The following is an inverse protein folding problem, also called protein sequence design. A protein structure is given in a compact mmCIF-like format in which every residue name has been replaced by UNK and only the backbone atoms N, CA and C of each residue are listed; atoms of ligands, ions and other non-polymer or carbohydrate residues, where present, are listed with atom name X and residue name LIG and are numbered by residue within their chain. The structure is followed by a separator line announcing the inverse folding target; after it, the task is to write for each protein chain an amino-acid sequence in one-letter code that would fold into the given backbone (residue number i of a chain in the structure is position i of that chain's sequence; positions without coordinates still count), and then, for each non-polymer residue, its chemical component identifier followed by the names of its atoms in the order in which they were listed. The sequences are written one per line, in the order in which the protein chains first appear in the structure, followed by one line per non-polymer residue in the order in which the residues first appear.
data_IF_959244434902
#
_entry.id   IF_959244434902
#
_cell.length_a   1.000
_cell.length_b   1.000
_cell.length_c   1.000
_cell.angle_alpha   90.00
_cell.angle_beta   90.00
_cell.angle_gamma   90.00
#
_symmetry.space_group_name_H-M   'P 1'
#
loop_
_entity.id
_entity.type
_entity.pdbx_description
1 polymer ?
#
# COMPACT_ATOMS: atom_id res chain seq x y z
N UNK A 1 3.90 -12.65 21.77
CA UNK A 1 3.16 -11.17 21.54
C UNK A 1 3.66 -11.00 20.27
N UNK A 2 2.84 -10.50 18.99
CA UNK A 2 2.94 -10.42 17.63
C UNK A 2 4.13 -10.07 17.09
N UNK A 3 4.23 -8.45 17.75
CA UNK A 3 5.53 -7.64 17.34
C UNK A 3 6.85 -8.16 17.66
N UNK A 4 7.16 -9.33 19.28
CA UNK A 4 8.40 -9.72 19.25
C UNK A 4 8.65 -11.00 17.68
N UNK A 5 7.27 -11.73 17.67
CA UNK A 5 7.47 -12.80 16.85
C UNK A 5 8.25 -12.24 15.09
N UNK A 6 7.53 -11.07 14.74
CA UNK A 6 8.33 -9.78 14.01
C UNK A 6 9.29 -9.43 14.04
N UNK A 7 10.31 -9.92 15.15
CA UNK A 7 11.66 -9.33 14.91
C UNK A 7 11.57 -8.25 15.50
N UNK A 8 10.62 -7.47 16.60
CA UNK A 8 10.81 -6.01 16.52
C UNK A 8 10.98 -5.77 18.38
N UNK A 9 11.53 -5.14 18.80
CA UNK A 9 11.72 -4.22 20.09
C UNK A 9 10.46 -4.12 21.05
N UNK A 10 10.25 -4.05 21.87
CA UNK A 10 9.40 -3.65 22.81
C UNK A 10 9.97 -2.24 23.44
N UNK A 11 11.14 -2.22 23.80
CA UNK A 11 11.65 -0.94 24.08
C UNK A 11 11.62 0.29 23.17
N UNK A 12 11.36 0.21 21.65
CA UNK A 12 11.29 1.03 20.87
C UNK A 12 10.06 0.99 19.71
N UNK A 13 8.88 0.04 20.27
CA UNK A 13 7.68 0.35 19.77
C UNK A 13 6.74 1.32 20.52
N UNK A 14 5.70 1.64 20.13
CA UNK A 14 4.74 2.82 20.74
C UNK A 14 4.14 1.47 21.60
N UNK A 15 4.00 1.77 23.28
CA UNK A 15 3.20 1.29 24.00
C UNK A 15 1.76 2.80 24.15
N UNK A 16 0.55 2.02 23.63
CA UNK A 16 -0.83 2.36 24.29
C UNK A 16 -0.72 2.56 25.95
N UNK A 17 -1.42 3.83 26.01
CA UNK A 17 -1.55 3.55 27.64
C UNK A 17 -2.25 2.45 28.13
N UNK A 18 -2.19 2.39 29.90
CA UNK A 18 -2.69 1.25 29.99
C UNK A 18 -3.92 1.03 30.12
N UNK A 19 -4.63 3.12 30.39
CA UNK A 19 -6.70 2.89 30.22
C UNK A 19 -7.08 2.65 29.33
N UNK A 20 -5.90 2.78 28.14
CA UNK A 20 -6.27 2.30 26.57
C UNK A 20 -5.97 0.81 26.50
N UNK A 21 -5.74 0.06 27.01
CA UNK A 21 -5.66 -1.10 27.06
C UNK A 21 -4.20 -1.76 26.74
N UNK A 22 -3.06 -0.95 26.86
CA UNK A 22 -1.51 -1.00 27.21
C UNK A 22 -1.10 -2.09 26.62
N UNK A 23 -1.67 -1.84 25.21
CA UNK A 23 -0.73 -2.77 23.83
C UNK A 23 0.14 -2.04 22.90
N UNK A 24 0.89 -2.79 22.17
CA UNK A 24 1.63 -2.08 21.72
C UNK A 24 1.25 -1.97 20.39
N UNK A 25 1.86 -0.56 19.73
CA UNK A 25 0.96 -0.30 18.03
C UNK A 25 1.48 -1.07 17.00
N UNK A 26 0.68 -1.66 16.39
CA UNK A 26 1.11 -2.11 15.15
C UNK A 26 0.02 -2.18 14.38
N UNK A 27 0.53 -2.24 12.68
CA UNK A 27 -0.34 -2.48 11.46
C UNK A 27 -0.41 -3.48 10.48
N UNK A 28 -1.35 -3.67 9.89
CA UNK A 28 -1.49 -4.88 8.79
C UNK A 28 -0.34 -3.97 7.83
N UNK A 29 0.52 -4.54 7.28
CA UNK A 29 0.85 -4.04 6.20
C UNK A 29 0.86 -3.80 4.48
N UNK A 30 -0.98 -4.71 4.41
CA UNK A 30 -1.34 -3.89 3.36
C UNK A 30 -1.90 -2.68 3.63
N UNK A 31 -2.32 -2.43 4.24
CA UNK A 31 -3.16 -1.00 4.27
C UNK A 31 -2.13 -0.14 4.53
N UNK A 32 -0.83 0.11 4.57
CA UNK A 32 0.62 0.72 4.55
C UNK A 32 0.69 1.10 2.83
N UNK A 33 0.68 -0.34 2.39
CA UNK A 33 0.88 -0.30 1.03
C UNK A 33 -0.13 0.45 0.05
N UNK A 34 -1.59 0.52 0.46
CA UNK A 34 -2.89 0.77 0.07
C UNK A 34 -2.82 2.49 0.28
N UNK A 35 -2.14 2.67 1.60
CA UNK A 35 -1.97 3.92 1.53
C UNK A 35 -0.68 4.84 0.84
N UNK A 36 0.31 4.05 0.27
CA UNK A 36 1.16 4.48 -0.49
C UNK A 36 0.73 4.52 -1.99
N UNK A 37 0.56 3.21 -2.52
CA UNK A 37 -0.25 3.17 -3.95
C UNK A 37 -1.49 4.31 -4.22
N UNK A 38 -2.46 5.08 -2.69
CA UNK A 38 -3.11 6.08 -2.80
C UNK A 38 -2.10 7.55 -3.31
N UNK A 39 -1.17 7.54 -2.38
CA UNK A 39 -0.16 8.80 -2.32
C UNK A 39 0.17 9.01 -3.63
N UNK A 40 0.71 7.54 -4.23
CA UNK A 40 0.81 7.61 -5.65
C UNK A 40 -0.10 8.43 -6.69
N UNK A 41 -1.02 7.56 -6.48
CA UNK A 41 -2.23 7.86 -7.65
C UNK A 41 -2.10 9.82 -7.28
N UNK A 42 -2.28 10.65 -5.83
CA UNK A 42 -2.36 11.58 -5.38
C UNK A 42 -1.43 12.56 -6.15
N UNK A 43 -0.18 12.20 -6.14
CA UNK A 43 0.94 12.51 -6.99
C UNK A 43 1.19 13.39 -8.42
N UNK A 44 0.48 12.04 -9.02
CA UNK A 44 0.28 12.45 -10.41
C UNK A 44 -1.20 13.32 -10.64
N UNK A 45 -1.85 13.76 -9.94
CA UNK A 45 -2.47 14.71 -9.88
C UNK A 45 -2.11 16.19 -8.87
N UNK A 46 -0.63 16.59 -8.79
CA UNK A 46 -0.17 17.14 -7.58
C UNK A 46 -0.68 18.32 -7.51
N UNK A 47 -1.26 19.23 -8.27
CA UNK A 47 -1.45 20.66 -8.48
C UNK A 47 -3.03 20.32 -7.71
N UNK A 48 -4.12 19.26 -8.12
CA UNK A 48 -5.30 19.35 -7.38
C UNK A 48 -5.08 18.77 -5.78
N UNK A 49 -3.76 18.39 -5.43
CA UNK A 49 -4.32 17.60 -4.33
C UNK A 49 -2.92 18.14 -3.21
N UNK A 50 -2.34 18.79 -3.60
CA UNK A 50 -1.49 19.98 -2.85
C UNK A 50 -1.67 20.11 -1.74
N UNK A 51 -2.88 21.54 -1.88
CA UNK A 51 -3.19 22.00 -0.41
C UNK A 51 -4.66 20.98 0.33
N UNK A 52 -4.27 19.79 -0.42
CA UNK A 52 -5.65 18.65 0.23
C UNK A 52 -4.67 17.50 1.12
N UNK A 53 -3.88 17.29 0.90
CA UNK A 53 -2.74 16.19 1.20
C UNK A 53 -2.10 16.64 2.07
N UNK A 54 -2.15 15.86 3.54
CA UNK A 54 -1.42 16.47 4.43
C UNK A 54 0.15 15.95 4.24
N UNK A 55 0.35 15.04 3.47
CA UNK A 55 1.91 14.49 2.94
C UNK A 55 2.29 15.14 2.26
N UNK A 56 1.78 16.43 1.35
CA UNK A 56 2.37 17.64 0.71
C UNK A 56 2.48 18.47 1.41
N UNK A 57 2.26 18.71 2.71
CA UNK A 57 2.51 19.97 3.75
C UNK A 57 3.92 19.95 3.69
N UNK A 58 4.61 20.17 3.14
CA UNK A 58 6.39 19.62 3.54
C UNK A 58 7.24 20.08 2.34
N UNK A 59 8.29 20.26 2.33
CA UNK A 59 9.32 20.56 1.26
C UNK A 59 9.24 19.99 0.13
N UNK A 60 9.23 20.29 -0.95
CA UNK A 60 9.34 19.22 -2.21
C UNK A 60 10.26 18.34 -1.95
N UNK A 61 11.63 18.24 -1.13
CA UNK A 61 12.24 17.40 -1.07
C UNK A 61 11.88 16.45 -0.39
N UNK A 62 11.31 16.98 1.02
CA UNK A 62 10.76 15.38 1.82
C UNK A 62 9.18 15.29 1.20
N UNK A 63 8.38 15.30 0.32
CA UNK A 63 7.50 14.75 -0.86
C UNK A 63 8.52 13.88 -1.48
N UNK A 64 9.01 14.16 -2.40
CA UNK A 64 9.75 12.90 -3.33
C UNK A 64 10.58 11.70 -2.34
N UNK A 65 11.04 12.32 -0.92
CA UNK A 65 11.63 11.32 -0.24
C UNK A 65 10.44 9.90 0.42
N UNK A 66 9.33 10.28 0.72
CA UNK A 66 8.43 10.16 0.84
C UNK A 66 7.71 9.13 -0.43
N UNK A 67 7.53 9.62 -1.08
CA UNK A 67 7.20 9.01 -2.55
C UNK A 67 8.57 7.63 -2.61
N UNK A 68 9.43 7.86 -2.75
CA UNK A 68 10.66 7.36 -2.83
C UNK A 68 10.53 5.90 -2.25
N UNK A 69 10.05 6.10 -0.74
CA UNK A 69 9.40 5.22 0.12
C UNK A 69 8.41 4.10 0.08
N UNK A 70 7.12 5.19 -1.01
CA UNK A 70 6.17 4.54 -1.37
C UNK A 70 6.36 3.08 -2.25
N UNK A 71 7.64 3.86 -3.44
CA UNK A 71 7.56 3.23 -4.57
C UNK A 71 8.73 2.04 -4.03
N UNK A 72 9.31 1.71 -3.09
CA UNK A 72 10.33 0.59 -2.45
C UNK A 72 9.66 -0.14 -1.48
N UNK A 73 8.94 0.47 -0.83
CA UNK A 73 7.91 -0.97 -0.24
C UNK A 73 6.88 -1.34 -1.15
N UNK A 74 6.31 -0.56 -1.71
CA UNK A 74 5.75 -1.28 -3.45
C UNK A 74 6.32 -2.51 -4.10
N UNK A 75 7.57 -2.04 -3.77
CA UNK A 75 8.74 -2.98 -5.47
C UNK A 75 9.04 -4.32 -4.02
N UNK A 76 9.25 -4.01 -2.90
CA UNK A 76 9.54 -5.11 -2.03
C UNK A 76 8.63 -6.09 -1.90
N UNK A 77 7.01 -5.93 -1.84
CA UNK A 77 5.54 -6.58 -1.62
C UNK A 77 5.65 -7.31 -2.91
N UNK A 78 5.72 -6.68 -3.94
CA UNK A 78 5.61 -7.42 -5.31
C UNK A 78 6.68 -8.02 -5.54
N UNK A 79 7.86 -8.01 -5.13
CA UNK A 79 8.98 -9.37 -5.21
C UNK A 79 9.01 -10.32 -4.42
N UNK A 80 8.29 -10.14 -3.08
CA UNK A 80 7.96 -10.98 -1.90
C UNK A 80 6.73 -11.56 -2.15
N UNK A 81 5.89 -11.14 -3.10
CA UNK A 81 4.70 -12.29 -3.14
C UNK A 81 4.58 -12.66 -4.42
N UNK A 82 5.36 -12.50 -5.53
CA UNK A 82 5.69 -12.52 -7.14
C UNK A 82 4.30 -13.25 -7.44
N UNK A 83 3.86 -12.16 -8.11
CA UNK A 83 2.42 -12.84 -8.97
C UNK A 83 2.81 -13.40 -9.98
N UNK A 84 2.64 -14.33 -10.70
CA UNK A 84 2.94 -15.90 -11.37
C UNK A 84 1.95 -15.74 -12.61
N UNK A 85 0.81 -15.34 -12.50
CA UNK A 85 -0.13 -15.07 -13.59
C UNK A 85 0.24 -14.55 -14.86
N UNK A 86 0.19 -15.19 -15.94
CA UNK A 86 0.32 -15.30 -17.29
C UNK A 86 -0.49 -14.07 -17.63
N UNK A 87 0.13 -12.99 -18.54
CA UNK A 87 -0.38 -12.18 -19.01
C UNK A 87 -0.17 -12.73 -20.69
N UNK A 88 -1.83 -12.51 -20.90
CA UNK A 88 -1.29 -13.09 -22.99
C UNK A 88 -0.99 -11.53 -23.81
N UNK A 89 -0.73 -11.72 -25.14
CA UNK A 89 -0.81 -10.79 -26.46
C UNK A 89 -1.60 -11.12 -27.26
N UNK A 90 -2.52 -10.33 -27.64
CA UNK A 90 -3.32 -10.54 -28.52
C UNK A 90 -2.66 -9.61 -29.73
N UNK A 91 -3.52 -10.02 -30.89
CA UNK A 91 -3.14 -9.55 -32.48
C UNK A 91 -4.16 -7.72 -32.38
N UNK A 92 -3.09 -7.23 -33.34
CA UNK A 92 -3.35 -5.21 -33.23
C UNK A 92 -4.73 -5.25 -33.34
N UNK A 93 -5.45 -3.89 -32.82
CA UNK A 93 -6.25 -3.99 -33.35
C UNK A 93 -6.57 -2.42 -34.09
N UNK A 94 -7.88 -2.15 -35.25
CA UNK A 94 -7.54 -1.16 -35.29
C UNK A 94 -7.90 0.20 -34.54
N UNK A 95 -7.95 0.38 -33.57
CA UNK A 95 -7.88 1.83 -32.80
C UNK A 95 -6.45 1.49 -32.29
N UNK A 96 -5.49 0.48 -32.50
CA UNK A 96 -4.20 0.79 -32.29
C UNK A 96 -3.28 -0.02 -33.16
N UNK A 97 -3.27 0.32 -34.40
CA UNK A 97 -2.80 0.44 -35.52
C UNK A 97 -1.74 0.24 -35.98
N UNK A 98 -0.43 0.81 -34.65
CA UNK A 98 0.93 0.87 -34.57
C UNK A 98 1.30 -0.26 -34.04
N UNK A 99 0.64 -0.96 -33.07
CA UNK A 99 1.12 -1.81 -32.20
C UNK A 99 1.11 -2.83 -32.75
N UNK A 100 2.67 -3.84 -32.59
CA UNK A 100 2.73 -4.95 -33.19
C UNK A 100 2.09 -6.03 -32.19
N UNK A 101 1.08 -6.00 -31.10
CA UNK A 101 0.61 -6.51 -30.16
C UNK A 101 0.02 -5.99 -29.08
N UNK A 102 -1.11 -6.77 -28.75
CA UNK A 102 -2.06 -5.75 -27.60
C UNK A 102 -1.99 -6.55 -25.93
N UNK A 103 -1.11 -6.07 -24.74
CA UNK A 103 -1.50 -6.92 -24.03
C UNK A 103 -2.55 -7.48 -23.40
N UNK A 104 -2.86 -8.09 -23.15
CA UNK A 104 -4.21 -8.72 -22.17
C UNK A 104 -4.10 -8.85 -20.51
N UNK A 105 -4.59 -8.11 -20.03
CA UNK A 105 -4.31 -7.73 -18.40
C UNK A 105 -5.24 -8.31 -17.45
N UNK A 106 -6.02 -8.66 -18.63
CA UNK A 106 -7.91 -9.65 -17.93
C UNK A 106 -7.59 -10.57 -17.67
N UNK A 107 -6.43 -11.08 -16.16
CA UNK A 107 -6.03 -12.25 -16.04
C UNK A 107 -6.98 -12.83 -14.51
N UNK A 108 -6.99 -14.05 -14.54
CA UNK A 108 -7.55 -14.53 -13.24
C UNK A 108 -6.97 -14.69 -12.21
N UNK A 109 -7.27 -13.69 -10.78
CA UNK A 109 -6.10 -13.80 -9.40
C UNK A 109 -7.04 -14.81 -8.43
N UNK A 110 -6.12 -15.22 -7.69
CA UNK A 110 -6.63 -16.33 -5.96
C UNK A 110 -5.97 -14.99 -5.31
N UNK A 111 -7.08 -14.49 -4.41
CA UNK A 111 -7.15 -13.43 -3.77
C UNK A 111 -7.33 -14.05 -2.53
N UNK A 112 -7.17 -13.96 -1.48
CA UNK A 112 -7.44 -14.05 -0.24
C UNK A 112 -8.62 -13.02 0.55
N UNK A 113 -9.11 -12.99 1.38
CA UNK A 113 -10.49 -12.68 1.69
C UNK A 113 -10.17 -11.51 2.05
N UNK A 114 -10.91 -10.39 1.66
CA UNK A 114 -10.11 -8.71 1.81
C UNK A 114 -11.01 -8.62 3.00
N UNK A 115 -12.71 -9.04 2.73
CA UNK A 115 -13.18 -8.54 3.83
C UNK A 115 -13.45 -8.85 5.46
N UNK A 116 -12.76 -10.35 5.22
CA UNK A 116 -12.56 -10.60 6.39
C UNK A 116 -11.20 -10.04 7.14
N UNK A 117 -10.44 -9.81 6.32
CA UNK A 117 -8.94 -9.23 6.78
C UNK A 117 -9.36 -7.59 7.66
N UNK A 118 -10.17 -6.98 6.37
CA UNK A 118 -10.98 -5.58 6.86
C UNK A 118 -11.72 -6.00 8.10
N UNK A 119 -12.83 -6.85 8.38
CA UNK A 119 -13.54 -7.00 9.62
C UNK A 119 -12.45 -7.08 10.67
N UNK A 120 -11.49 -8.06 10.70
CA UNK A 120 -10.55 -8.34 11.68
C UNK A 120 -9.87 -7.02 12.14
N UNK A 121 -9.40 -6.32 10.92
CA UNK A 121 -8.55 -4.89 11.63
C UNK A 121 -9.27 -3.71 11.78
N UNK A 122 -10.63 -3.59 11.70
CA UNK A 122 -11.32 -2.82 11.98
C UNK A 122 -12.04 -3.37 13.61
N UNK A 123 -12.05 -4.53 13.85
CA UNK A 123 -12.26 -4.82 15.50
C UNK A 123 -11.13 -4.39 16.58
N UNK A 124 -9.72 -4.73 15.94
CA UNK A 124 -8.87 -4.20 16.76
C UNK A 124 -7.90 -3.04 16.49
N UNK A 125 -8.09 -1.91 15.45
CA UNK A 125 -7.36 -0.83 15.40
C UNK A 125 -7.83 0.00 16.37
N UNK A 126 -7.00 0.99 16.75
CA UNK A 126 -6.86 2.14 17.47
C UNK A 126 -8.20 2.87 17.06
N UNK A 127 -9.20 3.13 17.82
CA UNK A 127 -10.35 4.39 17.62
C UNK A 127 -9.73 5.89 17.19
N UNK A 128 -9.85 5.69 16.43
CA UNK A 128 -9.85 7.66 16.35
C UNK A 128 -10.74 8.42 16.70
N UNK A 129 -10.23 9.13 17.83
CA UNK A 129 -11.19 10.08 18.79
C UNK A 129 -11.40 11.18 17.80
#
# INVERSE_FOLDING_TARGET
MEVVKVGKSLGTTIKYPEEKGGQYAANLEVFHQLHCLNLLRKATYFDYYADKEIMFKTTPHMIREHLDHCIDMLRISFQCTTDLTLITFNVSTPEFPKADYIPDFYTNHRCRNFEQTLAWYYERRIPFE
#
